data_IF_760113238129
#
_entry.id   IF_760113238129
#
_cell.length_a   1.000
_cell.length_b   1.000
_cell.length_c   1.000
_cell.angle_alpha   90.00
_cell.angle_beta   90.00
_cell.angle_gamma   90.00
#
_symmetry.space_group_name_H-M   'P 1'
#
loop_
_entity.id
_entity.type
_entity.pdbx_description
1 polymer ?
#
# COMPACT_ATOMS: atom_id res chain seq x y z
N UNK A 1 6.68 -16.55 3.79
CA UNK A 1 7.23 -15.01 3.83
C UNK A 1 6.98 -14.48 4.92
N UNK A 2 7.61 -13.98 5.93
CA UNK A 2 7.00 -13.42 7.65
C UNK A 2 6.68 -11.48 7.64
N UNK A 3 6.76 -11.49 8.52
CA UNK A 3 6.10 -10.34 8.63
C UNK A 3 7.22 -8.94 8.85
N UNK A 4 8.51 -9.12 8.97
CA UNK A 4 9.85 -8.80 9.01
C UNK A 4 10.33 -8.73 7.74
N UNK A 5 10.67 -9.51 7.19
CA UNK A 5 10.95 -9.23 5.77
C UNK A 5 10.11 -8.72 4.92
N UNK A 6 8.81 -8.46 5.01
CA UNK A 6 7.69 -7.70 4.48
C UNK A 6 7.99 -6.78 4.50
N UNK A 7 8.11 -5.77 5.96
CA UNK A 7 8.09 -5.02 6.26
C UNK A 7 9.36 -4.35 5.92
N UNK A 8 10.70 -4.90 5.66
CA UNK A 8 11.87 -4.40 5.10
C UNK A 8 11.99 -4.10 3.81
N UNK A 9 11.11 -4.97 3.09
CA UNK A 9 10.88 -4.76 1.58
C UNK A 9 10.16 -3.95 1.12
N UNK A 10 8.86 -3.13 1.96
CA UNK A 10 7.90 -2.15 1.75
C UNK A 10 8.96 -1.08 1.88
N UNK A 11 9.78 -0.83 2.99
CA UNK A 11 10.85 0.33 3.11
C UNK A 11 11.32 0.95 2.32
N UNK A 12 11.99 -0.14 0.62
CA UNK A 12 12.61 0.02 0.38
C UNK A 12 11.84 0.59 -0.96
N UNK A 13 10.42 0.33 -1.02
CA UNK A 13 9.37 1.02 -2.13
C UNK A 13 9.06 1.87 -1.71
N UNK A 14 8.76 1.98 0.03
CA UNK A 14 8.27 3.16 0.42
C UNK A 14 9.31 4.28 -0.41
N UNK A 15 10.24 4.23 -0.05
CA UNK A 15 11.21 5.20 -0.60
C UNK A 15 11.37 5.30 -2.41
N UNK A 16 10.92 4.59 -2.76
CA UNK A 16 10.94 5.21 -4.43
C UNK A 16 9.87 5.19 -4.44
N UNK A 17 8.37 5.32 -4.37
CA UNK A 17 7.12 5.69 -4.70
C UNK A 17 7.15 6.87 -4.26
N UNK A 18 7.49 7.02 -2.69
CA UNK A 18 7.56 8.80 -2.47
C UNK A 18 7.96 9.48 -2.84
N UNK A 19 8.75 9.25 -3.91
CA UNK A 19 9.75 10.51 -4.78
C UNK A 19 8.26 11.11 -6.20
N UNK A 20 7.00 10.20 -5.91
CA UNK A 20 6.51 10.50 -7.03
C UNK A 20 5.11 11.00 -6.45
N UNK A 21 5.01 11.04 -4.91
CA UNK A 21 3.65 11.22 -4.15
C UNK A 21 2.85 10.13 -3.95
N UNK A 22 3.20 8.86 -3.99
CA UNK A 22 2.76 7.67 -3.38
C UNK A 22 3.59 7.54 -2.00
N UNK A 23 2.80 7.04 -1.20
CA UNK A 23 3.23 6.81 0.09
C UNK A 23 2.82 5.72 1.00
N UNK A 24 3.30 4.44 0.55
CA UNK A 24 2.85 3.18 1.17
C UNK A 24 3.01 3.60 3.37
N UNK A 25 2.05 3.75 3.48
CA UNK A 25 1.79 4.03 5.54
C UNK A 25 2.34 2.71 5.83
N UNK A 26 1.60 1.57 5.74
CA UNK A 26 1.79 0.76 6.51
C UNK A 26 1.18 -0.68 6.22
N UNK A 27 0.96 -2.15 6.91
CA UNK A 27 0.56 -3.18 6.87
C UNK A 27 -0.44 -3.00 7.80
N UNK A 28 -1.83 -3.91 7.23
CA UNK A 28 -3.03 -4.33 7.97
C UNK A 28 -3.71 -5.74 7.73
N UNK A 29 -4.37 -5.88 8.54
CA UNK A 29 -4.92 -7.14 7.95
C UNK A 29 -4.50 -8.48 8.61
N UNK A 30 -5.03 -9.87 7.64
CA UNK A 30 -3.96 -11.11 8.22
C UNK A 30 -3.21 -10.97 8.28
N UNK A 31 -2.07 -10.02 7.87
CA UNK A 31 -0.40 -10.26 7.39
C UNK A 31 -0.08 -9.65 8.47
N UNK A 32 -0.36 -8.17 8.41
CA UNK A 32 -0.27 -7.82 10.13
C UNK A 32 -0.62 -8.82 11.36
N UNK A 33 -1.39 -9.11 11.76
CA UNK A 33 -2.11 -10.02 12.69
C UNK A 33 -1.37 -11.01 12.64
N UNK A 34 -0.48 -11.78 11.97
CA UNK A 34 0.29 -12.81 11.99
C UNK A 34 -0.56 -14.12 11.62
N UNK A 35 -1.40 -13.97 11.01
CA UNK A 35 -2.81 -15.24 10.63
C UNK A 35 -2.84 -15.71 9.36
N UNK A 36 -1.83 -14.72 8.80
CA UNK A 36 -1.97 -15.38 7.40
C UNK A 36 -0.74 -16.21 7.12
N UNK A 37 -1.07 -17.35 6.10
CA UNK A 37 -0.75 -18.21 5.12
C UNK A 37 -0.50 -17.77 4.10
N UNK A 38 -0.27 -19.10 2.87
CA UNK A 38 -0.05 -19.05 1.60
C UNK A 38 -0.99 -18.23 0.66
N UNK A 39 -1.79 -18.49 0.92
CA UNK A 39 -3.20 -17.93 -0.05
C UNK A 39 -3.65 -16.74 1.03
N UNK A 40 -2.70 -15.71 1.79
CA UNK A 40 -3.50 -14.43 2.17
C UNK A 40 -3.16 -13.50 1.09
N UNK A 41 -3.92 -12.31 1.32
CA UNK A 41 -3.54 -11.60 0.68
C UNK A 41 -2.66 -10.26 1.39
N UNK A 42 -1.36 -9.32 0.63
CA UNK A 42 -0.97 -8.39 1.62
C UNK A 42 -2.05 -7.23 1.43
N UNK A 43 -2.60 -6.88 2.23
CA UNK A 43 -3.24 -5.57 2.94
C UNK A 43 -2.21 -4.48 3.26
N UNK A 44 -2.02 -3.45 2.13
CA UNK A 44 -1.58 -2.47 2.20
C UNK A 44 -2.38 -1.04 2.22
N UNK A 45 -2.03 0.27 3.35
CA UNK A 45 -2.69 1.31 3.05
C UNK A 45 -1.51 2.35 2.85
N UNK A 46 -2.26 2.85 1.85
CA UNK A 46 -1.45 4.20 1.30
C UNK A 46 -1.87 5.51 1.92
N UNK A 47 -1.11 6.42 1.14
CA UNK A 47 -1.84 7.73 1.31
C UNK A 47 -1.13 8.36 -0.43
N UNK A 48 -1.58 9.45 -1.29
CA UNK A 48 -1.11 10.10 -2.17
C UNK A 48 -1.21 11.74 -1.41
N UNK A 49 0.25 12.17 -1.74
CA UNK A 49 0.94 13.77 -1.75
C UNK A 49 -0.10 14.05 -3.39
N UNK A 50 -1.09 14.63 -3.22
CA UNK A 50 -2.09 14.56 -4.13
C UNK A 50 -1.03 16.04 -5.03
N UNK A 51 -0.27 17.16 -4.78
CA UNK A 51 0.00 17.64 -5.35
C UNK A 51 0.72 17.36 -6.49
N UNK A 52 2.42 16.68 -5.75
CA UNK A 52 3.43 15.20 -6.13
C UNK A 52 2.90 14.67 -6.95
N UNK A 53 2.15 13.79 -6.86
CA UNK A 53 1.17 12.80 -7.89
C UNK A 53 0.89 13.32 -8.66
N UNK A 54 -0.23 14.54 -8.74
CA UNK A 54 -0.97 14.98 -9.83
C UNK A 54 -0.03 15.95 -10.93
N UNK A 55 0.98 16.04 -10.46
CA UNK A 55 2.59 16.59 -11.17
C UNK A 55 2.84 15.79 -12.31
N UNK A 56 3.18 14.64 -11.80
CA UNK A 56 3.58 13.60 -12.72
C UNK A 56 2.15 12.79 -13.87
N UNK A 57 1.27 12.69 -12.94
CA UNK A 57 0.23 11.68 -13.41
C UNK A 57 -1.17 12.78 -13.48
N UNK A 58 -1.40 13.82 -14.21
CA UNK A 58 -2.55 15.08 -14.41
C UNK A 58 -3.68 15.02 -14.57
N UNK A 59 -3.81 13.07 -14.91
CA UNK A 59 -5.88 12.88 -14.99
C UNK A 59 -5.88 11.95 -14.28
N UNK A 60 -7.17 12.03 -13.98
CA UNK A 60 -7.97 10.17 -13.28
C UNK A 60 -7.21 8.77 -13.58
N UNK A 61 -7.30 8.64 -14.91
CA UNK A 61 -6.87 8.03 -15.69
C UNK A 61 -5.89 6.96 -15.26
N UNK A 62 -4.72 8.47 -15.95
CA UNK A 62 -2.92 7.74 -15.28
C UNK A 62 -2.80 7.64 -14.36
N UNK A 63 -3.87 8.13 -12.97
CA UNK A 63 -3.58 7.68 -11.88
C UNK A 63 -3.78 6.78 -11.08
N UNK A 64 -5.15 6.25 -11.88
CA UNK A 64 -5.59 4.66 -11.93
C UNK A 64 -4.49 3.67 -12.26
N UNK A 65 -3.79 4.19 -13.55
CA UNK A 65 -3.35 3.38 -13.94
C UNK A 65 -1.94 2.88 -13.28
N UNK A 66 -1.32 4.45 -12.99
CA UNK A 66 0.07 4.20 -12.13
C UNK A 66 -0.53 3.17 -10.78
N UNK A 67 -1.26 3.60 -10.31
CA UNK A 67 -1.72 3.06 -8.72
C UNK A 67 -1.96 1.65 -9.42
N UNK A 68 -2.50 0.50 -10.07
CA UNK A 68 -2.61 -0.26 -10.52
C UNK A 68 -1.09 -1.18 -10.81
N UNK A 69 -0.12 -0.68 -11.57
CA UNK A 69 0.86 -0.41 -12.06
C UNK A 69 1.75 -0.87 -10.50
N UNK A 70 1.86 -0.11 -9.53
CA UNK A 70 2.56 -0.23 -8.01
C UNK A 70 2.23 -1.80 -7.36
N UNK A 71 0.37 -1.88 -7.34
CA UNK A 71 -0.21 -3.15 -7.31
C UNK A 71 0.67 -3.93 -7.89
N UNK A 72 0.95 -4.17 -9.11
CA UNK A 72 1.55 -5.24 -10.21
C UNK A 72 2.98 -5.46 -9.43
N UNK A 73 3.57 -4.04 -9.70
CA UNK A 73 4.81 -4.26 -9.22
C UNK A 73 5.15 -5.35 -7.62
N UNK A 74 4.30 -4.81 -6.44
CA UNK A 74 4.23 -5.57 -5.73
C UNK A 74 4.04 -6.67 -5.08
N UNK A 75 2.55 -6.89 -6.22
CA UNK A 75 2.58 -8.47 -6.54
C UNK A 75 3.44 -9.55 -7.10
N UNK A 76 4.20 -9.12 -7.94
CA UNK A 76 5.80 -9.63 -8.20
C UNK A 76 7.01 -9.83 -7.22
N UNK A 77 7.11 -8.89 -6.88
CA UNK A 77 7.78 -8.72 -5.36
C UNK A 77 7.69 -9.92 -4.01
N UNK A 78 6.48 -9.74 -4.15
CA UNK A 78 5.92 -10.66 -2.76
C UNK A 78 5.38 -12.06 -3.35
N UNK A 79 5.16 -12.59 -4.88
CA UNK A 79 4.46 -13.77 -5.38
C UNK A 79 2.95 -13.73 -4.73
N UNK A 80 2.78 -12.87 -4.27
CA UNK A 80 0.87 -12.49 -3.75
C UNK A 80 0.47 -11.69 -4.26
N UNK A 81 -1.03 -12.03 -3.88
CA UNK A 81 -1.99 -10.47 -4.37
C UNK A 81 -1.88 -9.50 -2.80
N UNK A 82 -1.84 -7.83 -3.55
CA UNK A 82 -1.69 -7.00 -3.01
C UNK A 82 -2.72 -6.40 -2.83
N UNK A 83 -3.40 -6.24 -1.67
CA UNK A 83 -4.77 -5.26 -1.86
C UNK A 83 -3.88 -3.60 -0.99
N UNK A 84 -4.18 -2.39 -2.59
CA UNK A 84 -3.99 -1.21 -1.66
C UNK A 84 -5.57 -0.40 -1.46
N UNK A 85 -4.92 0.18 -0.07
CA UNK A 85 -6.61 0.68 0.13
C UNK A 85 -5.52 2.25 0.72
N UNK A 86 -6.80 3.19 0.59
CA UNK A 86 -6.19 4.76 0.34
C UNK A 86 -6.69 5.33 1.62
N UNK A 87 -5.81 5.94 2.56
CA UNK A 87 -6.02 6.58 3.75
C UNK A 87 -6.79 7.88 2.88
N UNK A 88 -6.91 8.19 1.91
CA UNK A 88 -7.08 9.63 1.68
C UNK A 88 -9.11 9.44 1.37
N UNK A 89 -9.23 7.95 1.68
CA UNK A 89 -10.88 7.62 1.31
C UNK A 89 -11.81 8.61 2.20
N UNK A 90 -12.87 8.96 1.62
CA UNK A 90 -14.44 9.47 2.91
C UNK A 90 -14.95 8.30 4.06
N UNK A 91 -14.34 7.25 3.97
CA UNK A 91 -14.96 6.48 4.55
C UNK A 91 -14.15 6.44 5.68
N UNK A 92 -14.53 6.88 7.30
CA UNK A 92 -13.98 7.60 7.84
C UNK A 92 -13.90 6.34 9.11
N UNK A 93 -14.58 5.39 9.17
CA UNK A 93 -14.83 4.11 9.72
C UNK A 93 -14.29 3.05 9.31
N UNK A 94 -13.71 2.74 8.29
CA UNK A 94 -12.57 1.96 7.41
C UNK A 94 -11.48 2.51 7.72
N UNK A 95 -11.40 3.75 7.78
CA UNK A 95 -9.91 3.82 8.03
C UNK A 95 -9.34 4.20 9.44
N UNK A 96 -10.24 4.10 10.68
CA UNK A 96 -10.08 4.20 11.69
C UNK A 96 -9.90 2.66 12.27
N UNK A 97 -10.74 1.80 11.37
CA UNK A 97 -10.75 0.12 11.97
C UNK A 97 -9.04 -0.15 11.31
N UNK A 98 -8.43 0.41 10.07
CA UNK A 98 -7.42 -0.21 9.30
C UNK A 98 -6.46 0.85 10.21
N UNK A 99 -6.46 1.59 10.83
CA UNK A 99 -5.30 2.47 11.70
C UNK A 99 -5.08 1.64 12.98
N UNK A 100 -6.46 0.84 13.65
CA UNK A 100 -6.33 -0.07 14.64
C UNK A 100 -4.99 -1.37 14.49
N UNK A 101 -4.80 -1.51 13.49
CA UNK A 101 -4.33 -3.07 13.02
C UNK A 101 -3.44 -2.53 12.32
N UNK A 102 -2.97 -1.20 11.81
CA UNK A 102 -1.67 -0.64 10.94
C UNK A 102 -0.68 -0.92 11.68
N UNK A 103 0.35 -1.71 10.51
CA UNK A 103 1.87 -1.75 11.20
C UNK A 103 2.59 -0.60 10.41
N UNK A 104 3.25 0.52 10.85
CA UNK A 104 4.16 1.31 10.19
C UNK A 104 5.29 0.93 9.09
N UNK A 105 5.03 1.30 8.19
CA UNK A 105 6.59 1.19 7.60
C UNK A 105 7.31 2.20 7.04
#
# INVERSE_FOLDING_TARGET
MNLETVVETLSKYKKLYSKEGFSIVGIFGSCARGTDNQFSDIDLAYSLEHQKFSEKYNDGFSKLLRIDAIKKELEKVFHKKVDLVSLNSSNKELIEQIKKELIYV
#
